data_IF_863449561697
#
_entry.id   IF_863449561697
#
_cell.length_a   1.000
_cell.length_b   1.000
_cell.length_c   1.000
_cell.angle_alpha   90.00
_cell.angle_beta   90.00
_cell.angle_gamma   90.00
#
_symmetry.space_group_name_H-M   'P 1'
#
loop_
_entity.id
_entity.type
_entity.pdbx_description
1 polymer ?
#
# COMPACT_ATOMS: atom_id res chain seq x y z
N UNK A 1 18.11 -6.39 -44.96
CA UNK A 1 16.46 -6.83 -43.77
C UNK A 1 15.56 -5.68 -44.86
N UNK A 2 14.50 -6.67 -44.78
CA UNK A 2 12.89 -5.66 -45.63
C UNK A 2 12.95 -4.94 -44.54
N UNK A 3 12.20 -3.67 -44.89
CA UNK A 3 11.93 -2.36 -43.68
C UNK A 3 11.02 -2.84 -43.34
N UNK A 4 9.91 -3.86 -43.41
CA UNK A 4 8.90 -4.18 -43.03
C UNK A 4 8.80 -5.23 -41.88
N UNK A 5 10.16 -6.25 -41.85
CA UNK A 5 10.83 -6.43 -40.76
C UNK A 5 10.93 -5.84 -39.41
N UNK A 6 11.33 -4.76 -39.70
CA UNK A 6 11.88 -4.36 -38.78
C UNK A 6 10.91 -2.75 -38.21
N UNK A 7 10.01 -2.58 -38.77
CA UNK A 7 8.49 -2.15 -38.94
C UNK A 7 7.40 -3.04 -37.78
N UNK A 8 7.18 -3.92 -37.92
CA UNK A 8 6.45 -5.12 -37.68
C UNK A 8 7.35 -5.75 -36.02
N UNK A 9 8.67 -5.78 -36.14
CA UNK A 9 9.41 -5.93 -34.57
C UNK A 9 9.43 -4.92 -33.28
N UNK A 10 9.33 -3.79 -34.15
CA UNK A 10 9.45 -2.13 -33.40
C UNK A 10 7.31 -2.10 -32.90
N UNK A 11 7.01 -2.56 -33.76
CA UNK A 11 5.61 -2.77 -33.36
C UNK A 11 5.39 -3.14 -32.13
N UNK A 12 5.61 -4.82 -32.41
CA UNK A 12 5.74 -5.94 -31.33
C UNK A 12 6.25 -5.40 -29.95
N UNK A 13 7.61 -5.04 -30.18
CA UNK A 13 8.14 -4.29 -29.21
C UNK A 13 7.07 -3.12 -28.33
N UNK A 14 6.31 -2.65 -28.72
CA UNK A 14 6.09 -1.23 -28.64
C UNK A 14 4.84 -2.01 -27.53
N UNK A 15 3.92 -3.15 -28.39
CA UNK A 15 3.05 -3.92 -27.55
C UNK A 15 3.29 -4.40 -26.16
N UNK A 16 4.39 -5.20 -26.54
CA UNK A 16 5.01 -5.77 -25.37
C UNK A 16 5.08 -4.87 -24.05
N UNK A 17 5.70 -3.84 -24.12
CA UNK A 17 6.10 -2.89 -23.36
C UNK A 17 4.80 -2.27 -23.03
N UNK A 18 3.62 -1.91 -23.75
CA UNK A 18 2.22 -1.60 -23.34
C UNK A 18 1.90 -2.55 -21.85
N UNK A 19 1.82 -3.73 -22.58
CA UNK A 19 1.29 -5.45 -22.00
C UNK A 19 2.04 -5.29 -20.51
N UNK A 20 3.21 -5.02 -20.94
CA UNK A 20 4.19 -5.31 -19.65
C UNK A 20 3.48 -4.07 -18.28
N UNK A 21 3.53 -2.95 -19.30
CA UNK A 21 3.30 -1.78 -18.05
C UNK A 21 1.98 -1.79 -17.27
N UNK A 22 0.45 -2.57 -18.17
CA UNK A 22 -0.20 -2.56 -17.57
C UNK A 22 -0.52 -4.01 -16.81
N UNK A 23 0.95 -4.92 -16.85
CA UNK A 23 0.52 -6.19 -16.27
C UNK A 23 1.75 -5.65 -14.58
N UNK A 24 2.45 -4.43 -14.88
CA UNK A 24 3.34 -3.91 -13.55
C UNK A 24 2.52 -3.38 -12.77
N UNK A 25 1.33 -2.67 -12.86
CA UNK A 25 0.66 -2.53 -11.40
C UNK A 25 0.48 -0.93 -11.50
N UNK A 26 1.43 -0.31 -12.41
CA UNK A 26 1.23 1.25 -12.47
C UNK A 26 0.28 2.32 -12.18
N UNK A 27 -1.25 1.16 -12.71
CA UNK A 27 -2.36 1.83 -12.25
C UNK A 27 -2.98 1.14 -11.29
N UNK A 28 -2.63 0.45 -10.08
CA UNK A 28 -3.23 -0.53 -9.20
C UNK A 28 -3.35 0.88 -8.00
N UNK A 29 -4.27 1.66 -8.86
CA UNK A 29 -4.36 2.64 -8.57
C UNK A 29 -6.10 3.12 -8.33
N UNK A 30 -6.77 2.23 -8.98
CA UNK A 30 -8.15 1.62 -9.24
C UNK A 30 -8.60 1.24 -8.60
N UNK A 31 -8.47 -0.14 -7.83
CA UNK A 31 -8.78 -0.88 -6.72
C UNK A 31 -8.70 -0.07 -5.49
N UNK A 32 -8.26 1.37 -5.71
CA UNK A 32 -8.94 2.19 -4.23
C UNK A 32 -10.37 2.43 -4.52
N UNK A 33 -11.53 1.79 -4.56
CA UNK A 33 -12.76 1.79 -4.26
C UNK A 33 -13.17 1.22 -2.80
N UNK A 34 -11.99 1.10 -1.91
CA UNK A 34 -12.33 0.91 -0.44
C UNK A 34 -12.14 2.07 0.38
N UNK A 35 -13.11 3.14 0.29
CA UNK A 35 -13.04 3.85 1.44
C UNK A 35 -11.78 5.10 1.58
N UNK A 36 -12.08 6.49 1.08
CA UNK A 36 -12.02 7.27 1.00
C UNK A 36 -12.50 8.18 2.64
N UNK A 37 -12.12 7.28 4.00
CA UNK A 37 -12.36 8.29 5.13
C UNK A 37 -10.78 7.67 4.67
N UNK A 38 -10.34 9.40 5.64
CA UNK A 38 -9.29 9.49 6.48
C UNK A 38 -9.43 9.70 7.48
N UNK A 39 -8.44 7.57 7.93
CA UNK A 39 -8.25 7.08 9.20
C UNK A 39 -8.50 8.28 10.00
N UNK A 40 -9.92 8.22 10.96
CA UNK A 40 -10.46 9.28 11.46
C UNK A 40 -8.75 9.57 13.06
N UNK A 41 -8.33 10.23 13.57
CA UNK A 41 -7.28 10.21 14.33
C UNK A 41 -8.04 9.57 15.50
N UNK A 42 -7.28 8.08 16.26
CA UNK A 42 -7.58 7.88 17.18
C UNK A 42 -7.99 8.73 18.36
N UNK A 43 -9.36 8.25 18.72
CA UNK A 43 -9.91 9.39 20.45
C UNK A 43 -8.65 8.90 21.24
N UNK A 44 -9.45 9.97 22.15
CA UNK A 44 -8.00 10.03 23.50
C UNK A 44 -7.80 8.28 24.32
N UNK A 45 -9.27 7.98 24.13
CA UNK A 45 -9.63 6.44 24.73
C UNK A 45 -9.34 5.38 24.18
N UNK A 46 -8.65 5.36 22.77
CA UNK A 46 -8.20 3.84 22.12
C UNK A 46 -7.98 2.58 22.57
N UNK A 47 -8.30 1.79 22.19
CA UNK A 47 -8.15 0.43 22.12
C UNK A 47 -7.32 -0.44 21.54
N UNK A 48 -6.35 -1.78 21.75
CA UNK A 48 -5.81 -2.30 20.88
C UNK A 48 -6.38 -2.40 19.75
N UNK A 49 -8.18 -2.92 19.66
CA UNK A 49 -8.62 -3.30 18.68
C UNK A 49 -8.70 -2.34 17.46
N UNK A 50 -8.85 -0.79 17.91
CA UNK A 50 -8.61 0.16 17.36
C UNK A 50 -7.46 0.03 16.30
N UNK A 51 -6.52 -0.01 17.46
CA UNK A 51 -5.38 0.50 16.29
C UNK A 51 -5.19 -0.89 15.44
N UNK A 52 -5.44 -2.00 15.57
CA UNK A 52 -5.78 -2.83 14.10
C UNK A 52 -6.31 -2.96 12.92
N UNK A 53 -7.55 -1.93 13.34
CA UNK A 53 -8.43 -1.66 12.16
C UNK A 53 -7.58 0.01 11.21
N UNK A 54 -6.89 0.07 11.63
CA UNK A 54 -6.07 1.68 11.08
C UNK A 54 -5.41 0.75 9.75
N UNK A 55 -5.63 1.89 8.97
CA UNK A 55 -5.23 1.75 7.57
C UNK A 55 -4.21 2.98 7.13
N UNK A 56 -3.26 2.54 6.92
CA UNK A 56 -2.09 4.16 6.90
C UNK A 56 -1.89 3.64 4.75
N UNK A 57 -2.17 5.45 4.78
CA UNK A 57 -1.95 6.12 3.48
C UNK A 57 -0.75 5.26 2.70
N UNK A 58 -0.02 4.92 1.91
CA UNK A 58 1.40 5.13 1.18
C UNK A 58 1.02 6.88 0.64
N UNK A 59 2.60 7.41 1.35
CA UNK A 59 2.88 8.80 0.88
C UNK A 59 3.92 8.84 -0.19
N UNK A 60 4.36 9.13 -0.91
CA UNK A 60 5.16 9.69 -2.16
C UNK A 60 6.55 10.20 -1.44
N UNK A 61 6.43 10.48 -0.20
CA UNK A 61 7.80 10.66 0.60
C UNK A 61 7.27 10.16 2.86
N UNK A 62 7.18 8.97 2.30
CA UNK A 62 6.75 8.18 3.51
C UNK A 62 8.27 7.42 4.00
N UNK A 63 7.63 6.82 5.51
CA UNK A 63 8.61 6.82 6.18
C UNK A 63 8.41 5.17 5.20
N UNK A 64 9.60 3.87 5.52
CA UNK A 64 9.14 3.07 5.04
C UNK A 64 8.62 1.81 6.00
N UNK A 65 7.42 1.14 5.21
CA UNK A 65 6.40 0.57 5.35
C UNK A 65 6.76 -0.72 6.81
N UNK A 66 8.29 -1.34 6.62
CA UNK A 66 8.87 -2.22 7.48
C UNK A 66 8.90 -1.73 8.78
N UNK A 67 9.89 -0.47 8.99
CA UNK A 67 10.04 0.05 10.14
C UNK A 67 9.09 0.75 10.84
N UNK A 68 7.70 1.39 9.77
CA UNK A 68 6.28 1.16 10.88
C UNK A 68 5.94 0.14 11.15
N UNK A 69 5.45 -0.41 9.85
CA UNK A 69 5.09 -1.93 10.99
C UNK A 69 5.64 -2.75 12.35
N UNK A 70 6.76 -2.84 11.85
CA UNK A 70 7.87 -3.13 13.57
C UNK A 70 7.31 -2.09 14.42
N UNK A 71 7.35 -1.28 14.76
CA UNK A 71 6.88 0.25 15.21
C UNK A 71 5.58 0.30 15.95
N UNK A 72 4.74 -0.01 15.30
CA UNK A 72 3.28 -0.28 15.80
C UNK A 72 3.21 -1.82 16.01
N UNK A 73 3.46 -2.64 15.67
CA UNK A 73 3.46 -4.05 16.68
C UNK A 73 4.13 -3.75 17.84
N UNK A 74 5.35 -3.11 18.51
CA UNK A 74 5.64 -2.89 19.21
C UNK A 74 4.39 -1.86 19.88
N UNK A 75 4.20 -1.05 19.48
CA UNK A 75 2.85 -0.28 20.40
C UNK A 75 1.52 -1.55 20.86
N UNK A 76 1.08 -1.99 19.59
CA UNK A 76 0.27 -2.91 20.44
C UNK A 76 0.32 -3.71 21.68
N UNK A 77 1.57 -4.48 21.51
CA UNK A 77 2.06 -5.37 22.57
C UNK A 77 2.01 -4.73 23.68
N UNK A 78 2.62 -3.37 24.02
CA UNK A 78 2.08 -2.54 25.26
C UNK A 78 1.04 -2.15 25.32
N UNK A 79 0.14 -1.55 24.77
CA UNK A 79 -1.23 -1.45 25.06
C UNK A 79 -1.82 -2.55 25.27
N UNK A 80 -1.72 -3.50 25.08
CA UNK A 80 -2.44 -4.59 25.22
C UNK A 80 -2.04 -5.14 26.85
N UNK A 81 -0.57 -5.17 26.87
CA UNK A 81 -0.12 -5.36 28.15
C UNK A 81 -0.96 -3.85 29.25
N UNK A 82 -0.67 -2.92 28.97
CA UNK A 82 -1.33 -1.75 29.49
C UNK A 82 -3.03 -1.79 29.84
N UNK A 83 -3.99 -2.75 28.94
CA UNK A 83 -4.71 -2.51 29.24
C UNK A 83 -5.17 -3.99 30.27
N UNK A 84 -4.59 -5.27 30.01
CA UNK A 84 -4.55 -6.24 30.55
C UNK A 84 -4.42 -6.06 32.25
N UNK A 85 -3.57 -5.33 32.59
CA UNK A 85 -3.39 -4.64 33.93
C UNK A 85 -4.40 -3.54 34.50
N UNK A 86 -5.09 -3.37 33.63
CA UNK A 86 -5.94 -1.95 34.19
C UNK A 86 -7.55 -2.73 34.56
N UNK A 87 -7.61 -4.38 34.09
CA UNK A 87 -8.83 -4.98 34.33
C UNK A 87 -8.59 -5.84 35.40
#
# INVERSE_FOLDING_TARGET
>A
MPLWIVIGVAAAIFVLVIVLAASFELFSSEAAEETDAVAAPLSGDFTVEDVDELRFRPALRGYRMDEVDAAIGRLRERISELEAAHR
#
